data_IF_921733442478
#
_entry.id   IF_921733442478
#
_cell.length_a   1.000
_cell.length_b   1.000
_cell.length_c   1.000
_cell.angle_alpha   90.00
_cell.angle_beta   90.00
_cell.angle_gamma   90.00
#
_symmetry.space_group_name_H-M   'P 1'
#
loop_
_entity.id
_entity.type
_entity.pdbx_description
1 polymer ?
#
# COMPACT_ATOMS: atom_id res chain seq x y z
N UNK A 1 0.26 -9.30 19.00
CA UNK A 1 0.82 -8.51 18.06
C UNK A 1 -0.35 -8.24 17.48
N UNK A 2 -0.27 -6.81 17.08
CA UNK A 2 -1.54 -6.35 16.25
C UNK A 2 -1.06 -5.75 15.39
N UNK A 3 -2.06 -6.17 14.34
CA UNK A 3 -1.89 -5.34 12.47
C UNK A 3 -2.14 -3.98 12.61
N UNK A 4 -1.98 -2.86 11.96
CA UNK A 4 -2.15 -1.72 11.14
C UNK A 4 -2.78 -1.60 10.26
N UNK A 5 -3.57 -1.49 9.55
CA UNK A 5 -4.65 -1.19 8.55
C UNK A 5 -4.94 0.31 8.56
N UNK A 6 -4.52 1.03 7.55
CA UNK A 6 -4.50 2.56 7.29
C UNK A 6 -4.74 3.04 6.26
N UNK A 7 -5.76 4.00 5.79
CA UNK A 7 -5.82 5.09 4.72
C UNK A 7 -5.33 6.32 4.72
N UNK A 8 -4.90 7.04 4.42
CA UNK A 8 -3.87 8.31 4.76
C UNK A 8 -3.65 9.70 3.51
N UNK A 9 -4.06 10.39 3.39
CA UNK A 9 -4.01 11.55 2.87
C UNK A 9 -3.12 12.85 3.19
N UNK A 10 -2.32 12.98 1.91
CA UNK A 10 -1.30 14.00 1.96
C UNK A 10 -1.45 15.27 1.93
N UNK A 11 -2.64 16.12 2.86
CA UNK A 11 -2.85 17.24 2.56
C UNK A 11 -3.19 18.02 4.07
N UNK A 12 -3.02 19.16 4.36
CA UNK A 12 -3.55 19.93 5.99
C UNK A 12 -4.85 20.41 5.57
N UNK A 13 -6.11 19.94 5.78
CA UNK A 13 -7.31 20.65 5.82
C UNK A 13 -8.33 19.75 4.71
N UNK A 14 -10.00 19.55 6.21
CA UNK A 14 -10.97 19.34 5.32
C UNK A 14 -11.36 18.12 4.39
N UNK A 15 -12.43 17.63 5.26
CA UNK A 15 -13.02 16.06 5.51
C UNK A 15 -13.49 15.83 4.26
N UNK A 16 -13.08 14.60 3.47
CA UNK A 16 -13.38 13.12 3.31
C UNK A 16 -14.18 13.02 2.03
N UNK A 17 -14.15 12.59 0.97
CA UNK A 17 -14.77 11.41 0.19
C UNK A 17 -15.91 10.78 0.77
N UNK A 18 -17.04 10.71 0.93
CA UNK A 18 -17.82 9.43 1.32
C UNK A 18 -17.30 8.11 0.52
N UNK A 19 -17.28 7.31 1.43
CA UNK A 19 -17.15 5.88 1.48
C UNK A 19 -17.99 5.27 0.44
N UNK A 20 -18.44 4.59 -0.74
CA UNK A 20 -18.89 3.76 -1.53
C UNK A 20 -18.91 2.61 -1.67
N UNK A 21 -20.48 2.09 -0.84
CA UNK A 21 -20.29 0.92 -0.78
C UNK A 21 -20.69 0.24 -2.33
N UNK A 22 -19.72 -1.50 -1.70
CA UNK A 22 -20.08 -2.45 -2.78
C UNK A 22 -21.11 -3.18 -1.97
N UNK A 23 -21.69 -2.87 -2.59
CA UNK A 23 -23.50 -3.72 -2.79
C UNK A 23 -23.15 -5.31 -3.49
N UNK A 24 -23.37 -6.16 -2.95
CA UNK A 24 -23.09 -7.37 -3.07
C UNK A 24 -23.14 -7.57 -4.66
N UNK A 25 -22.18 -8.50 -5.17
CA UNK A 25 -21.93 -8.80 -6.40
C UNK A 25 -21.50 -8.01 -7.53
N UNK A 26 -21.30 -6.93 -7.57
CA UNK A 26 -20.48 -6.00 -8.38
C UNK A 26 -19.14 -5.36 -8.73
N UNK A 27 -18.26 -5.53 -9.47
CA UNK A 27 -17.09 -4.47 -9.49
C UNK A 27 -17.21 -3.15 -8.42
N UNK A 28 -15.51 -2.77 -7.76
CA UNK A 28 -15.64 -1.63 -6.73
C UNK A 28 -15.65 -0.75 -7.66
N UNK A 29 -16.64 -0.02 -7.45
CA UNK A 29 -17.10 1.91 -7.88
C UNK A 29 -16.75 2.39 -7.15
N UNK A 30 -15.54 2.71 -6.39
CA UNK A 30 -14.55 3.80 -6.23
C UNK A 30 -14.06 4.58 -6.84
N UNK A 31 -14.73 5.89 -7.22
CA UNK A 31 -13.90 6.67 -8.19
C UNK A 31 -11.93 7.17 -7.71
N UNK A 32 -11.58 6.53 -6.52
CA UNK A 32 -10.72 7.31 -5.81
C UNK A 32 -9.26 6.20 -6.81
N UNK A 33 -9.58 5.39 -7.73
CA UNK A 33 -8.85 4.39 -8.24
C UNK A 33 -9.16 4.83 -9.83
N UNK A 34 -10.26 5.55 -10.15
CA UNK A 34 -10.72 5.24 -12.04
C UNK A 34 -9.51 6.02 -12.25
N UNK A 35 -9.20 5.69 -13.26
CA UNK A 35 -8.48 7.00 -14.68
C UNK A 35 -6.92 7.64 -13.44
N UNK A 36 -6.61 6.36 -12.58
CA UNK A 36 -5.66 6.81 -11.49
C UNK A 36 -4.17 6.18 -11.79
N UNK A 37 -3.48 7.37 -11.53
CA UNK A 37 -2.02 5.91 -11.35
C UNK A 37 -1.43 5.68 -9.76
N UNK A 38 -1.65 4.17 -10.04
CA UNK A 38 -1.58 3.27 -8.38
C UNK A 38 0.15 2.75 -8.61
N UNK A 39 0.66 3.00 -7.13
CA UNK A 39 1.89 2.11 -7.20
C UNK A 39 1.65 1.58 -5.66
N UNK A 40 2.28 -0.39 -5.79
CA UNK A 40 2.16 -0.85 -4.93
C UNK A 40 4.06 -1.26 -4.78
N UNK A 41 4.19 -0.86 -3.67
CA UNK A 41 5.86 -0.77 -2.89
C UNK A 41 6.19 -2.32 -2.04
N UNK A 42 6.56 -3.29 -2.60
CA UNK A 42 6.66 -4.42 -2.04
C UNK A 42 5.47 -5.34 -2.71
N UNK A 43 5.70 -5.25 -3.83
CA UNK A 43 4.36 -5.80 -4.17
C UNK A 43 3.89 -7.34 -4.34
N UNK A 44 5.59 -8.33 -4.03
CA UNK A 44 5.39 -9.25 -4.21
C UNK A 44 5.16 -10.21 -5.21
N UNK A 45 4.93 -11.28 -5.58
CA UNK A 45 4.89 -12.03 -6.80
C UNK A 45 2.93 -11.98 -7.53
N UNK A 46 2.46 -11.73 -6.30
CA UNK A 46 1.18 -11.76 -6.39
C UNK A 46 0.60 -10.55 -5.86
N UNK A 47 1.23 -9.08 -7.19
CA UNK A 47 0.65 -8.02 -7.28
C UNK A 47 -0.93 -7.48 -6.32
N UNK A 48 -0.96 -6.56 -5.39
CA UNK A 48 -1.87 -6.42 -4.72
C UNK A 48 -2.89 -5.36 -5.77
N UNK A 49 -2.08 -5.13 -6.64
CA UNK A 49 -3.53 -4.31 -7.62
C UNK A 49 -4.17 -5.01 -8.93
N UNK A 50 -3.47 -6.30 -8.57
CA UNK A 50 -4.15 -7.36 -10.05
C UNK A 50 -5.71 -6.72 -10.72
N UNK A 51 -6.51 -6.24 -9.45
CA UNK A 51 -8.35 -6.25 -9.27
C UNK A 51 -8.39 -4.54 -9.83
N UNK A 52 -7.72 -3.85 -10.50
CA UNK A 52 -7.55 -2.60 -10.52
C UNK A 52 -7.81 -2.75 -12.32
N UNK A 53 -7.69 -3.89 -12.57
CA UNK A 53 -7.32 -4.00 -14.40
C UNK A 53 -8.83 -3.44 -15.22
N UNK A 54 -8.99 -2.21 -16.01
CA UNK A 54 -9.89 -1.62 -16.82
C UNK A 54 -10.27 -0.72 -15.88
N UNK A 55 -9.99 -0.18 -14.22
CA UNK A 55 -9.86 0.74 -13.25
C UNK A 55 -9.21 2.07 -13.30
N UNK A 56 -7.64 1.57 -12.89
CA UNK A 56 -6.46 2.25 -12.89
C UNK A 56 -6.64 2.42 -14.57
N UNK A 57 -5.77 4.35 -14.20
CA UNK A 57 -5.25 3.72 -15.78
C UNK A 57 -3.70 3.75 -15.84
N UNK A 58 -2.84 3.47 -14.74
CA UNK A 58 -1.55 2.39 -14.46
C UNK A 58 -1.85 1.92 -13.14
N UNK A 59 -0.86 0.92 -13.10
CA UNK A 59 -1.05 -0.38 -11.96
C UNK A 59 0.42 -0.17 -11.78
N UNK A 60 1.25 -0.04 -11.00
CA UNK A 60 2.59 -0.57 -11.02
C UNK A 60 3.19 -1.11 -9.80
N UNK A 61 3.97 -1.95 -9.80
CA UNK A 61 4.66 -3.07 -8.40
C UNK A 61 6.02 -2.58 -8.73
N UNK A 62 6.14 -2.24 -7.32
CA UNK A 62 7.67 -2.13 -7.48
C UNK A 62 8.09 -2.92 -6.02
N UNK A 63 9.00 -4.10 -6.43
CA UNK A 63 9.86 -5.22 -5.69
C UNK A 63 11.20 -5.20 -5.79
N UNK A 64 11.94 -5.32 -5.19
CA UNK A 64 13.26 -5.80 -5.33
C UNK A 64 13.50 -6.62 -5.64
N UNK A 65 12.68 -7.96 -6.07
CA UNK A 65 12.50 -9.31 -6.47
C UNK A 65 12.03 -9.80 -7.60
N UNK A 66 11.17 -8.43 -8.52
CA UNK A 66 10.00 -8.14 -9.50
C UNK A 66 11.05 -9.35 -10.85
N UNK A 67 12.30 -8.80 -10.77
CA UNK A 67 13.28 -9.79 -12.15
C UNK A 67 12.87 -11.36 -11.71
N UNK A 68 12.17 -11.69 -11.02
CA UNK A 68 12.42 -13.27 -10.36
C UNK A 68 10.78 -13.66 -10.27
N UNK A 69 9.46 -12.88 -10.92
CA UNK A 69 8.04 -12.91 -10.54
C UNK A 69 7.44 -13.98 -12.26
N UNK A 70 8.21 -13.84 -12.91
CA UNK A 70 7.33 -14.19 -14.00
C UNK A 70 7.36 -16.06 -13.93
N UNK A 71 8.44 -16.55 -13.23
CA UNK A 71 8.07 -17.53 -12.36
C UNK A 71 6.61 -18.09 -11.34
N UNK A 72 5.75 -16.76 -11.14
CA UNK A 72 4.56 -16.81 -10.58
C UNK A 72 3.43 -16.55 -11.60
N UNK A 73 3.73 -16.20 -12.86
CA UNK A 73 2.28 -16.17 -13.65
C UNK A 73 2.06 -14.59 -13.64
N UNK A 74 2.91 -13.68 -13.52
CA UNK A 74 2.27 -12.50 -13.58
C UNK A 74 2.18 -11.77 -14.54
N UNK A 75 2.90 -12.17 -16.05
CA UNK A 75 2.11 -11.73 -17.39
C UNK A 75 0.93 -11.49 -17.70
N UNK A 76 -0.08 -12.77 -17.05
CA UNK A 76 -1.05 -12.45 -17.09
C UNK A 76 -1.65 -11.06 -16.10
N UNK A 77 -0.79 -10.54 -14.92
CA UNK A 77 -1.21 -9.36 -14.66
C UNK A 77 -1.57 -8.04 -15.50
N UNK A 78 -2.45 -7.58 -15.21
CA UNK A 78 -2.43 -6.12 -15.53
C UNK A 78 -2.21 -5.55 -15.20
N UNK A 79 -0.44 -5.30 -14.88
CA UNK A 79 0.41 -4.46 -13.66
C UNK A 79 1.89 -4.59 -14.18
N UNK A 80 2.39 -3.41 -14.30
CA UNK A 80 3.63 -3.15 -14.59
C UNK A 80 4.83 -3.66 -13.55
N UNK A 81 5.79 -4.72 -13.67
CA UNK A 81 6.54 -4.67 -11.92
C UNK A 81 7.79 -4.27 -13.01
N UNK A 82 8.54 -3.74 -11.59
CA UNK A 82 9.72 -2.78 -11.68
C UNK A 82 10.41 -3.33 -10.62
N UNK A 83 11.58 -4.11 -10.66
CA UNK A 83 12.52 -4.14 -10.14
C UNK A 83 13.73 -3.08 -9.14
N UNK A 84 12.89 -2.57 -8.22
CA UNK A 84 13.47 -1.56 -7.55
C UNK A 84 13.70 -1.72 -5.89
N UNK A 85 14.36 -0.95 -5.49
CA UNK A 85 14.06 -0.55 -3.58
C UNK A 85 13.05 0.02 -3.03
N UNK A 86 12.42 0.40 -1.87
CA UNK A 86 11.54 0.81 -1.92
C UNK A 86 12.75 2.19 -1.00
N UNK A 87 13.77 2.65 -0.93
CA UNK A 87 14.56 3.04 -0.13
C UNK A 87 15.11 3.59 -1.47
N UNK A 88 15.39 3.92 -3.00
CA UNK A 88 15.15 4.49 -4.18
C UNK A 88 13.95 3.87 -5.47
N UNK A 89 13.17 4.69 -5.37
CA UNK A 89 12.40 4.34 -6.56
C UNK A 89 12.58 5.05 -7.50
N UNK A 90 12.34 4.28 -8.74
CA UNK A 90 12.63 4.71 -10.43
C UNK A 90 11.06 5.60 -10.68
N UNK A 91 10.84 6.37 -9.81
CA UNK A 91 9.38 7.07 -10.17
C UNK A 91 9.82 8.90 -9.79
N UNK A 92 9.22 9.38 -10.61
CA UNK A 92 9.01 11.26 -10.21
C UNK A 92 8.62 11.58 -8.94
N UNK A 93 9.18 12.29 -8.39
CA UNK A 93 8.15 13.66 -7.73
C UNK A 93 7.33 14.00 -7.90
N UNK A 94 5.98 13.25 -6.95
CA UNK A 94 4.29 13.72 -7.22
C UNK A 94 4.09 13.05 -8.42
N UNK A 95 4.53 11.99 -8.89
CA UNK A 95 3.90 10.59 -10.24
C UNK A 95 2.69 9.51 -9.91
N UNK A 96 2.25 9.57 -8.44
CA UNK A 96 1.38 8.51 -7.96
C UNK A 96 0.20 9.42 -7.27
N UNK A 97 -1.17 8.74 -7.50
CA UNK A 97 -1.97 8.95 -6.71
C UNK A 97 -2.39 8.60 -5.72
N UNK A 98 -2.01 7.06 -6.03
CA UNK A 98 -2.27 6.19 -4.66
C UNK A 98 -1.31 5.22 -4.66
N UNK A 99 -0.66 5.18 -3.07
CA UNK A 99 0.61 4.35 -2.96
C UNK A 99 -0.07 3.13 -2.03
N UNK A 100 0.15 2.12 -2.45
CA UNK A 100 0.12 0.96 -1.70
C UNK A 100 1.17 0.47 -0.59
N UNK A 101 1.34 -0.42 0.20
CA UNK A 101 2.11 -0.89 0.73
C UNK A 101 1.66 -1.83 1.65
N UNK A 102 2.11 -3.34 1.47
CA UNK A 102 0.97 -4.27 2.26
C UNK A 102 2.16 -4.96 2.60
N UNK A 103 2.13 -4.95 4.21
CA UNK A 103 3.08 -6.18 4.82
C UNK A 103 4.65 -5.86 4.70
N UNK A 104 5.11 -4.84 4.01
CA UNK A 104 5.87 -4.68 3.19
C UNK A 104 7.41 -3.89 3.79
N UNK A 105 7.33 -2.73 4.76
CA UNK A 105 7.95 -1.69 5.38
C UNK A 105 8.77 -1.96 6.28
N UNK A 106 8.36 -3.28 7.22
CA UNK A 106 9.76 -3.77 7.53
C UNK A 106 10.37 -4.56 7.26
N UNK A 107 10.55 -4.70 5.96
CA UNK A 107 12.00 -5.74 5.12
C UNK A 107 12.88 -4.69 4.73
N UNK A 108 12.71 -3.67 5.07
CA UNK A 108 13.36 -2.37 4.00
C UNK A 108 14.64 -2.21 4.56
N UNK A 109 15.90 -2.07 4.48
CA UNK A 109 17.39 -1.95 4.74
C UNK A 109 17.03 -0.09 5.70
N UNK A 110 16.81 0.44 5.00
CA UNK A 110 16.61 1.82 5.63
C UNK A 110 14.93 2.37 5.79
N UNK A 111 14.07 2.32 6.86
CA UNK A 111 12.82 2.74 6.77
C UNK A 111 12.63 4.17 6.89
N UNK A 112 13.77 4.77 7.17
CA UNK A 112 13.31 6.57 6.76
C UNK A 112 13.58 6.57 5.43
N UNK A 113 14.63 6.22 4.91
CA UNK A 113 14.82 6.91 3.29
C UNK A 113 13.28 6.10 2.80
N UNK A 114 12.78 4.90 2.73
CA UNK A 114 11.57 4.46 2.58
C UNK A 114 10.50 5.00 2.58
N UNK A 115 10.53 5.79 3.74
CA UNK A 115 9.29 6.36 4.38
C UNK A 115 9.44 8.29 3.44
N UNK A 116 10.73 8.40 3.24
CA UNK A 116 11.15 9.66 2.47
C UNK A 116 10.65 9.20 1.23
N UNK A 117 11.02 7.97 0.49
CA UNK A 117 10.44 7.92 -1.31
C UNK A 117 8.95 8.11 -1.37
N UNK A 118 8.09 7.52 -0.26
CA UNK A 118 6.40 7.40 -0.47
C UNK A 118 6.27 8.84 -0.29
N UNK A 119 6.65 9.49 0.11
CA UNK A 119 5.98 10.50 0.54
C UNK A 119 6.34 11.54 -0.72
N UNK A 120 7.51 11.43 -1.40
CA UNK A 120 8.52 11.99 -2.57
C UNK A 120 7.70 11.71 -3.88
N UNK A 121 6.93 10.95 -4.14
CA UNK A 121 6.52 9.83 -5.25
C UNK A 121 4.91 10.41 -4.99
N UNK A 122 4.24 10.68 -4.17
CA UNK A 122 2.30 10.62 -3.60
C UNK A 122 2.34 12.28 -4.10
N UNK A 123 1.40 12.21 -5.20
CA UNK A 123 1.16 13.47 -5.35
C UNK A 123 0.44 14.39 -4.01
N UNK A 124 0.23 15.83 -4.16
CA UNK A 124 -0.08 16.73 -3.26
C UNK A 124 -1.72 16.36 -3.33
N UNK A 125 -2.63 16.08 -1.95
CA UNK A 125 -3.54 15.03 -2.05
C UNK A 125 -3.76 13.58 -2.20
N UNK A 126 -2.77 13.43 -2.71
CA UNK A 126 -2.68 11.54 -3.71
C UNK A 126 -3.26 10.88 -1.82
N UNK A 127 -3.67 8.87 -1.63
CA UNK A 127 -3.50 8.66 -1.06
C UNK A 127 -2.37 7.59 -0.57
N UNK A 128 -2.45 7.14 0.73
CA UNK A 128 -1.50 6.14 1.02
C UNK A 128 -2.51 5.09 1.50
N UNK A 129 -1.82 3.50 1.12
CA UNK A 129 -3.18 2.43 1.66
C UNK A 129 -1.89 1.56 2.13
N UNK A 130 -2.34 1.05 3.57
CA UNK A 130 -1.09 0.53 3.70
C UNK A 130 -1.65 -1.00 4.97
N UNK A 131 -0.97 -1.68 4.94
CA UNK A 131 -1.25 -2.41 6.44
C UNK A 131 0.65 -3.40 6.60
N UNK A 132 0.67 -3.11 7.94
CA UNK A 132 2.03 -3.36 8.55
C UNK A 132 1.82 -4.45 10.45
N UNK A 133 2.43 -4.90 10.50
CA UNK A 133 2.61 -5.42 12.09
C UNK A 133 3.02 -5.23 13.11
N UNK A 134 2.42 -4.23 14.16
CA UNK A 134 3.28 -3.69 14.94
C UNK A 134 3.57 -4.66 16.00
N UNK A 135 4.54 -3.87 16.95
CA UNK A 135 5.51 -4.35 17.64
C UNK A 135 6.08 -5.62 17.82
N UNK A 136 6.04 -6.35 16.05
CA UNK A 136 6.40 -7.50 16.26
C UNK A 136 8.42 -7.40 16.67
N UNK A 137 9.25 -8.03 17.10
CA UNK A 137 10.15 -8.03 17.32
C UNK A 137 11.13 -8.70 15.94
N UNK A 138 12.32 -7.56 15.78
CA UNK A 138 13.00 -7.65 14.59
C UNK A 138 13.44 -8.89 14.02
N UNK A 139 13.38 -9.54 12.88
CA UNK A 139 13.86 -11.01 12.85
C UNK A 139 15.07 -10.67 11.50
N UNK A 140 15.71 -11.33 11.04
CA UNK A 140 16.66 -10.99 9.98
C UNK A 140 15.95 -10.71 8.48
N UNK A 141 14.84 -11.05 8.64
CA UNK A 141 13.93 -11.01 7.39
C UNK A 141 13.15 -9.30 7.55
N UNK A 142 13.22 -9.26 8.37
CA UNK A 142 12.00 -7.94 9.29
C UNK A 142 12.92 -7.24 10.28
N UNK A 143 14.22 -6.62 9.48
CA UNK A 143 14.95 -5.77 10.62
C UNK A 143 14.08 -4.90 11.22
N UNK A 144 13.30 -4.26 11.16
CA UNK A 144 12.28 -3.04 11.81
C UNK A 144 11.52 -3.65 13.03
N UNK A 145 11.37 -3.23 13.91
CA UNK A 145 10.11 -3.22 14.68
C UNK A 145 9.02 -2.16 14.80
N UNK A 146 7.84 -1.99 13.79
CA UNK A 146 7.28 -0.99 13.96
C UNK A 146 6.49 -0.44 14.37
N UNK A 147 6.39 0.55 15.16
CA UNK A 147 5.52 1.29 15.89
C UNK A 147 4.30 2.18 15.34
N UNK A 148 3.27 2.71 16.11
CA UNK A 148 2.78 3.87 16.03
C UNK A 148 3.13 4.88 15.85
N UNK A 149 4.23 5.11 16.68
CA UNK A 149 5.01 6.53 17.07
C UNK A 149 5.99 6.62 16.10
N UNK A 150 6.70 5.80 15.78
CA UNK A 150 7.34 5.80 14.21
C UNK A 150 6.88 6.30 13.22
N UNK A 151 5.23 5.64 12.94
CA UNK A 151 4.80 6.07 11.65
C UNK A 151 4.70 7.40 11.73
N UNK A 152 3.87 7.76 12.52
CA UNK A 152 3.20 9.14 12.77
C UNK A 152 4.82 10.13 12.26
N UNK A 153 5.96 9.97 12.94
CA UNK A 153 6.70 10.89 12.74
C UNK A 153 7.94 10.68 11.41
N UNK A 154 7.62 9.63 10.89
CA UNK A 154 8.43 9.81 9.59
C UNK A 154 7.29 9.19 8.58
N UNK A 155 6.73 8.75 8.05
CA UNK A 155 5.67 8.26 7.41
C UNK A 155 4.37 9.24 7.45
N UNK A 156 3.69 9.66 8.42
CA UNK A 156 2.74 10.00 8.20
C UNK A 156 2.64 11.64 8.44
N UNK A 157 4.24 12.04 8.65
CA UNK A 157 4.53 13.24 8.60
C UNK A 157 3.62 14.61 7.85
N UNK A 158 2.54 15.07 8.24
CA UNK A 158 2.26 16.55 7.42
C UNK A 158 0.49 15.61 6.80
N UNK A 159 0.10 14.14 6.56
CA UNK A 159 -0.61 13.46 6.14
C UNK A 159 -1.63 13.71 7.53
N UNK A 160 -2.83 13.54 6.79
CA UNK A 160 -4.01 13.28 7.40
C UNK A 160 -4.77 11.75 7.33
N UNK A 161 -4.49 11.16 8.96
CA UNK A 161 -5.84 9.36 8.64
C UNK A 161 -6.77 9.76 8.11
N UNK A 162 -7.43 8.80 6.77
CA UNK A 162 -8.89 9.22 6.66
C UNK A 162 -9.44 7.67 7.23
N UNK A 163 -8.93 6.86 7.45
CA UNK A 163 -9.14 5.88 8.27
C UNK A 163 -7.86 5.35 8.96
N UNK A 164 -8.20 4.68 9.82
CA UNK A 164 -7.23 4.08 10.53
C UNK A 164 -8.14 3.01 11.61
N UNK A 165 -7.24 1.89 11.88
CA UNK A 165 -7.64 0.82 12.64
C UNK A 165 -6.28 -0.43 12.91
N UNK A 166 -6.47 -0.61 14.21
CA UNK A 166 -5.43 -1.37 14.96
C UNK A 166 -6.59 -2.67 15.14
N UNK A 167 -6.22 -3.43 14.32
CA UNK A 167 -7.10 -4.99 14.96
C UNK A 167 -6.03 -6.60 15.37
N UNK A 168 -6.11 -7.16 15.97
CA UNK A 168 -5.93 -8.28 16.62
C UNK A 168 -5.32 -8.57 15.37
N UNK A 169 -4.20 -9.77 15.37
CA UNK A 169 -3.67 -10.58 14.13
C UNK A 169 -5.11 -11.12 13.65
N UNK A 170 -5.38 -11.45 12.83
CA UNK A 170 -5.96 -12.17 12.41
C UNK A 170 -5.76 -13.65 12.53
N UNK A 171 -5.81 -14.47 13.00
CA UNK A 171 -5.81 -16.15 12.87
C UNK A 171 -6.90 -16.39 11.35
N UNK A 172 -6.49 -16.24 10.58
CA UNK A 172 -7.57 -16.87 9.52
C UNK A 172 -6.74 -17.91 8.56
N UNK A 173 -6.82 -18.77 8.71
CA UNK A 173 -6.54 -19.72 7.10
C UNK A 173 -6.67 -19.17 5.83
N UNK A 174 -7.67 -18.04 5.80
CA UNK A 174 -7.63 -17.55 4.39
C UNK A 174 -6.51 -16.93 4.39
N UNK A 175 -5.39 -17.27 3.61
CA UNK A 175 -4.37 -16.62 3.02
C UNK A 175 -4.51 -15.50 2.15
N UNK A 176 -6.19 -14.60 2.05
CA UNK A 176 -6.21 -13.87 1.21
C UNK A 176 -7.10 -12.51 2.54
N UNK A 177 -7.19 -12.84 3.58
CA UNK A 177 -8.11 -12.28 4.21
C UNK A 177 -7.47 -10.91 4.56
N UNK A 178 -6.64 -10.39 4.30
CA UNK A 178 -6.64 -8.95 4.88
C UNK A 178 -7.20 -7.45 3.78
N UNK A 179 -6.48 -8.20 2.73
CA UNK A 179 -6.38 -7.58 1.30
C UNK A 179 -7.78 -7.11 0.79
N UNK A 180 -8.18 -8.54 0.66
CA UNK A 180 -9.55 -8.37 0.06
C UNK A 180 -10.50 -7.89 1.02
N UNK A 181 -10.67 -8.22 1.89
CA UNK A 181 -11.23 -7.60 3.17
C UNK A 181 -10.96 -5.71 3.32
N UNK A 182 -9.74 -5.33 3.06
CA UNK A 182 -9.88 -3.85 3.03
C UNK A 182 -9.83 -2.84 1.73
N UNK A 183 -10.02 -3.88 0.71
CA UNK A 183 -11.19 -3.32 -0.51
C UNK A 183 -12.44 -3.19 -0.72
N UNK A 184 -12.81 -4.49 0.03
CA UNK A 184 -14.39 -4.56 0.21
C UNK A 184 -15.35 -4.02 1.22
N UNK A 185 -14.88 -3.46 2.26
CA UNK A 185 -14.57 -2.91 3.28
C UNK A 185 -14.30 -1.04 4.06
N UNK A 186 -13.61 -1.40 3.62
CA UNK A 186 -13.10 0.27 3.96
C UNK A 186 -13.38 1.28 2.76
N UNK A 187 -13.50 0.54 1.84
CA UNK A 187 -13.87 1.54 0.37
C UNK A 187 -15.03 1.41 -0.03
#
# INVERSE_FOLDING_TARGET
MAGLVFYARNRAGNRLLPCIHAGNGGTCRCGVFREKSCIDIGCGPKGSLTWLDGIAKHAIGIDPLASRYELFNISSHNMLYIAARAEELPLRSSSADVVFSMNSLDHVDDLEQACGEIRRVLKPGGHFIGSLNLDEPATPTEPWTLTEDYLERHLFRGWTPEFRRVCPRLDSEEHWGPYRYMFERLL
#
